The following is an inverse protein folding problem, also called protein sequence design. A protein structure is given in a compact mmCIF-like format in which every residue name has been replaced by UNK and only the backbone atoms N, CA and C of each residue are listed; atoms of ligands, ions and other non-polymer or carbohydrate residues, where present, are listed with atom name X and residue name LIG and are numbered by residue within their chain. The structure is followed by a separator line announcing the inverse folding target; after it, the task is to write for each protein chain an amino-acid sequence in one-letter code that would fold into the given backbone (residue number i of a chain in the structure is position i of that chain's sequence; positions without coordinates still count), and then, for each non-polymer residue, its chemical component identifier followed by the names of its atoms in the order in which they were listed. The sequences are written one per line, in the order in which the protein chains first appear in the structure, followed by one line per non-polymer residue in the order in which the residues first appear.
data_IF_653792263723
#
_entry.id   IF_653792263723
#
_cell.length_a   1.000
_cell.length_b   1.000
_cell.length_c   1.000
_cell.angle_alpha   90.00
_cell.angle_beta   90.00
_cell.angle_gamma   90.00
#
_symmetry.space_group_name_H-M   'P 1'
#
loop_
_entity.id
_entity.type
_entity.pdbx_description
1 polymer ?
#
# COMPACT_ATOMS: atom_id res chain seq x y z
N UNK A 1 -7.33 32.50 -28.90
CA UNK A 1 -6.51 32.48 -27.94
C UNK A 1 -7.35 31.66 -26.63
N UNK A 2 -6.74 30.16 -26.58
CA UNK A 2 -7.27 29.11 -26.27
C UNK A 2 -6.32 29.24 -25.04
N UNK A 3 -6.69 29.32 -23.58
CA UNK A 3 -5.99 29.43 -22.08
C UNK A 3 -6.70 28.11 -22.11
N UNK A 4 -5.42 27.06 -22.25
CA UNK A 4 -5.52 25.53 -21.75
C UNK A 4 -5.41 25.46 -20.25
N UNK A 5 -6.23 25.07 -19.28
CA UNK A 5 -5.69 24.77 -18.10
C UNK A 5 -4.45 23.75 -18.07
N UNK A 6 -3.36 23.94 -17.47
CA UNK A 6 -2.92 22.80 -17.08
C UNK A 6 -2.50 23.38 -15.45
N UNK A 7 -3.50 22.60 -14.53
CA UNK A 7 -3.03 22.48 -13.31
C UNK A 7 -2.06 21.63 -13.37
N UNK A 8 -0.71 22.08 -12.81
CA UNK A 8 0.58 21.91 -13.02
C UNK A 8 0.12 21.05 -10.92
N UNK A 9 -0.14 19.76 -10.96
CA UNK A 9 -0.20 19.69 -9.97
C UNK A 9 1.70 19.36 -9.01
N UNK A 10 1.60 20.62 -7.97
CA UNK A 10 2.81 20.90 -7.62
C UNK A 10 3.17 19.09 -6.86
N UNK A 11 4.62 19.06 -7.69
CA UNK A 11 4.87 18.05 -7.50
C UNK A 11 5.50 17.96 -6.02
N UNK A 12 5.96 19.17 -5.39
CA UNK A 12 7.06 19.11 -4.20
C UNK A 12 6.66 19.41 -2.78
N UNK A 13 5.27 19.21 -2.57
CA UNK A 13 4.69 19.10 -1.59
C UNK A 13 5.14 17.93 -0.53
N UNK A 14 5.99 18.10 0.46
CA UNK A 14 5.89 16.37 1.24
C UNK A 14 4.72 15.52 1.63
N UNK A 15 4.67 14.65 0.50
CA UNK A 15 3.46 13.90 0.30
C UNK A 15 3.28 13.36 1.85
N UNK A 16 2.55 14.03 2.98
CA UNK A 16 1.69 13.76 4.30
C UNK A 16 0.77 13.05 3.66
N UNK A 17 1.17 11.53 3.21
CA UNK A 17 -0.31 10.86 2.17
C UNK A 17 -1.52 10.51 3.29
N UNK A 18 -1.50 10.87 4.56
CA UNK A 18 -2.61 10.71 5.16
C UNK A 18 -3.13 11.88 6.35
N UNK A 19 -3.12 13.26 5.85
CA UNK A 19 -3.08 14.69 6.11
C UNK A 19 -4.65 14.71 6.87
N UNK A 20 -5.60 14.22 6.99
CA UNK A 20 -7.01 14.24 7.90
C UNK A 20 -6.95 13.26 9.11
N UNK A 21 -6.66 11.74 8.89
CA UNK A 21 -7.18 10.71 10.10
C UNK A 21 -6.12 9.29 10.11
N UNK A 22 -4.79 10.00 10.78
CA UNK A 22 -4.03 9.82 11.15
C UNK A 22 -4.10 8.60 12.91
N UNK A 23 -4.81 9.06 12.95
CA UNK A 23 -5.26 8.19 14.51
C UNK A 23 -6.65 7.11 14.31
N UNK A 24 -7.19 6.77 13.17
CA UNK A 24 -8.18 5.69 12.57
C UNK A 24 -7.46 4.52 12.72
N UNK A 25 -7.83 3.37 13.60
CA UNK A 25 -7.26 2.36 13.06
C UNK A 25 -7.35 1.94 11.85
N UNK A 26 -5.56 1.21 11.51
CA UNK A 26 -5.80 0.59 10.49
C UNK A 26 -6.97 -1.07 9.95
N UNK A 27 -6.91 -0.74 8.63
CA UNK A 27 -8.35 -2.11 8.45
C UNK A 27 -7.78 -1.86 6.91
N UNK A 28 -7.83 -3.47 6.39
CA UNK A 28 -7.35 -3.37 5.22
C UNK A 28 -8.34 -4.49 4.25
N UNK A 29 -8.76 -4.02 3.44
CA UNK A 29 -9.85 -4.53 2.44
C UNK A 29 -9.33 -4.94 0.86
N UNK A 30 -9.74 -6.43 0.39
CA UNK A 30 -9.70 -6.78 -1.05
C UNK A 30 -10.88 -6.29 -1.81
N UNK A 31 -10.91 -5.68 -2.61
CA UNK A 31 -12.34 -4.89 -3.49
C UNK A 31 -11.96 -5.67 -4.76
N UNK A 32 -10.64 -5.67 -5.62
CA UNK A 32 -10.73 -5.93 -7.00
C UNK A 32 -9.42 -7.37 -6.41
N UNK A 33 -9.34 -7.83 -7.67
CA UNK A 33 -8.59 -9.54 -7.93
C UNK A 33 -6.96 -8.53 -7.08
N UNK A 34 -6.44 -8.97 -6.85
CA UNK A 34 -5.35 -9.32 -6.34
C UNK A 34 -3.75 -9.38 -7.81
N UNK A 35 -2.87 -8.67 -8.18
CA UNK A 35 -2.08 -9.05 -9.24
C UNK A 35 -2.13 -10.21 -9.51
N UNK A 36 -1.75 -11.17 -10.73
CA UNK A 36 -1.56 -12.52 -10.89
C UNK A 36 0.16 -12.24 -10.34
N UNK A 37 0.23 -13.78 -9.98
CA UNK A 37 1.67 -14.29 -9.26
C UNK A 37 1.56 -13.48 -8.11
N UNK A 38 0.83 -12.76 -7.32
CA UNK A 38 0.95 -11.86 -5.92
C UNK A 38 -0.07 -11.88 -5.34
N UNK A 39 -0.88 -12.78 -5.51
CA UNK A 39 -2.27 -12.74 -4.92
C UNK A 39 -2.28 -14.49 -3.98
N UNK A 40 -3.30 -14.63 -2.77
CA UNK A 40 -3.09 -16.32 -1.59
C UNK A 40 -2.80 -17.35 -2.56
N UNK A 41 -3.00 -17.68 -3.96
CA UNK A 41 -2.82 -18.50 -4.51
C UNK A 41 -0.52 -18.78 -4.92
N UNK A 42 -0.49 -17.92 -4.61
CA UNK A 42 1.02 -17.51 -5.33
C UNK A 42 1.89 -17.48 -3.76
N UNK A 43 1.19 -17.74 -2.95
CA UNK A 43 1.78 -17.85 -1.20
C UNK A 43 2.24 -19.34 -1.38
N UNK A 44 3.50 -19.52 -0.68
CA UNK A 44 4.22 -20.71 -0.29
C UNK A 44 3.26 -20.66 1.42
N UNK A 45 3.63 -21.93 2.39
CA UNK A 45 3.54 -22.01 3.22
C UNK A 45 4.34 -20.75 4.55
N UNK A 46 5.58 -20.43 3.76
CA UNK A 46 6.47 -19.24 4.85
C UNK A 46 5.57 -17.85 4.60
N UNK A 47 5.57 -17.65 3.05
CA UNK A 47 4.76 -16.49 2.63
C UNK A 47 2.96 -16.22 3.48
N UNK A 48 2.39 -17.21 3.49
CA UNK A 48 1.25 -17.81 4.53
C UNK A 48 1.44 -16.92 5.69
N UNK A 49 2.17 -17.86 6.68
CA UNK A 49 2.68 -17.12 7.71
C UNK A 49 3.02 -15.84 8.29
N UNK A 50 3.60 -15.57 6.88
CA UNK A 50 4.53 -13.89 6.95
C UNK A 50 2.97 -12.80 6.91
N UNK A 51 2.35 -13.41 6.06
CA UNK A 51 1.35 -12.31 5.91
C UNK A 51 0.01 -12.33 7.17
N UNK A 52 0.37 -13.66 7.77
CA UNK A 52 -0.88 -13.64 8.73
C UNK A 52 -0.04 -12.87 9.99
N UNK A 53 1.29 -13.24 10.01
CA UNK A 53 1.71 -12.57 11.50
C UNK A 53 1.80 -10.81 11.36
N UNK A 54 1.69 -10.26 9.66
CA UNK A 54 2.14 -9.15 9.16
C UNK A 54 0.65 -8.40 9.58
N UNK A 55 -0.81 -8.96 9.69
CA UNK A 55 -1.60 -8.54 9.85
C UNK A 55 -2.10 -8.66 11.26
N UNK A 56 -1.99 -9.95 12.19
CA UNK A 56 -2.14 -10.14 13.29
C UNK A 56 -1.28 -9.15 14.11
N UNK A 57 -0.12 -8.57 13.91
CA UNK A 57 0.99 -7.23 14.30
C UNK A 57 0.46 -6.15 14.52
N UNK A 58 -0.72 -6.21 13.19
CA UNK A 58 -1.36 -4.55 13.27
C UNK A 58 -2.75 -4.81 13.79
N UNK A 59 -3.57 -5.98 13.76
CA UNK A 59 -4.70 -5.78 13.72
C UNK A 59 -4.88 -5.64 15.13
N UNK A 60 -3.89 -7.14 16.20
CA UNK A 60 -4.43 -6.83 17.68
C UNK A 60 -3.74 -6.04 18.20
N UNK A 61 -2.93 -5.19 17.74
CA UNK A 61 -2.33 -3.94 18.78
C UNK A 61 -3.23 -2.60 17.65
N UNK A 62 -4.24 -2.85 17.31
CA UNK A 62 -4.85 -1.90 16.96
C UNK A 62 -3.68 -0.74 16.05
N UNK A 63 -3.27 -0.73 15.57
CA UNK A 63 -2.38 0.31 15.17
C UNK A 63 -3.13 0.96 14.51
N UNK A 64 -2.71 2.46 14.88
CA UNK A 64 -3.52 3.51 14.01
C UNK A 64 -2.68 3.55 12.29
N UNK A 65 -3.22 4.48 11.59
CA UNK A 65 -2.88 4.48 10.19
C UNK A 65 -0.95 4.86 10.35
N UNK A 66 -1.08 5.87 10.76
CA UNK A 66 -0.05 6.65 11.53
C UNK A 66 1.26 6.15 12.17
N UNK A 67 0.56 4.99 13.02
CA UNK A 67 1.41 3.87 13.24
C UNK A 67 2.09 3.31 12.66
N UNK A 68 0.91 3.01 11.33
CA UNK A 68 1.38 1.48 10.49
C UNK A 68 2.77 2.18 9.73
N UNK A 69 1.89 3.38 9.31
CA UNK A 69 3.12 4.13 7.97
C UNK A 69 4.77 4.80 8.69
N UNK A 70 4.77 5.11 10.02
CA UNK A 70 5.84 4.69 11.01
C UNK A 70 6.99 3.63 10.76
N UNK A 71 5.92 2.42 11.08
CA UNK A 71 6.59 1.11 11.09
C UNK A 71 6.84 0.11 10.14
N UNK A 72 6.10 0.37 9.32
CA UNK A 72 5.93 -0.71 8.36
C UNK A 72 6.02 0.13 6.80
N UNK A 73 5.98 1.37 6.66
CA UNK A 73 6.28 2.34 5.32
C UNK A 73 7.89 2.11 4.69
N UNK A 74 8.07 1.55 3.84
CA UNK A 74 9.47 1.60 3.89
C UNK A 74 10.14 2.95 2.96
N UNK A 75 11.01 3.37 3.98
CA UNK A 75 11.34 5.03 3.88
C UNK A 75 12.77 4.98 2.39
N UNK A 76 13.04 3.88 2.04
CA UNK A 76 14.34 4.18 1.28
C UNK A 76 13.88 3.95 -0.19
N UNK A 77 13.15 3.54 -0.92
CA UNK A 77 12.69 2.93 -1.98
C UNK A 77 11.03 3.85 -2.53
N UNK A 78 11.21 4.85 -3.05
CA UNK A 78 10.03 4.70 -3.61
C UNK A 78 8.70 4.58 -2.94
N UNK A 79 8.23 4.90 -1.78
CA UNK A 79 7.54 3.83 -0.98
C UNK A 79 5.62 4.37 -1.59
N UNK A 80 5.76 5.27 -2.28
CA UNK A 80 4.67 5.82 -3.58
C UNK A 80 5.09 5.61 -5.16
N UNK A 81 4.04 5.16 -5.42
CA UNK A 81 4.18 4.40 -6.77
C UNK A 81 2.54 5.42 -7.43
N UNK A 82 2.78 5.97 -8.70
CA UNK A 82 1.69 6.31 -9.53
C UNK A 82 1.40 4.77 -10.27
N UNK A 83 -0.27 4.26 -9.69
CA UNK A 83 -0.47 3.25 -10.58
C UNK A 83 -1.87 3.36 -11.01
N UNK A 84 -2.37 3.00 -12.14
CA UNK A 84 -4.08 2.81 -12.79
C UNK A 84 -4.40 1.77 -12.49
N UNK A 85 -5.43 1.29 -11.48
CA UNK A 85 -6.50 0.67 -11.55
C UNK A 85 -7.53 0.39 -12.57
N UNK A 86 -7.49 -0.30 -13.00
CA UNK A 86 -8.25 -0.80 -14.48
C UNK A 86 -9.86 -1.06 -14.14
N UNK A 87 -9.51 -1.83 -13.11
CA UNK A 87 -11.41 -2.68 -12.89
C UNK A 87 -11.87 -1.44 -12.35
N UNK A 88 -11.80 -0.62 -11.77
CA UNK A 88 -11.98 1.08 -11.27
C UNK A 88 -11.96 2.44 -12.18
N UNK A 89 -11.26 2.03 -13.38
CA UNK A 89 -10.97 3.47 -13.95
C UNK A 89 -10.42 4.68 -12.97
N UNK A 90 -9.43 4.47 -12.46
CA UNK A 90 -8.80 5.35 -11.26
C UNK A 90 -7.28 5.25 -11.59
N UNK A 91 -6.72 6.45 -10.86
CA UNK A 91 -5.08 6.54 -10.78
C UNK A 91 -5.30 6.48 -8.76
N UNK A 92 -4.66 5.54 -8.46
CA UNK A 92 -4.03 5.47 -7.01
C UNK A 92 -2.56 5.51 -7.01
N UNK A 93 -2.04 6.56 -5.57
CA UNK A 93 -0.79 6.07 -5.01
C UNK A 93 -0.79 4.99 -4.30
N UNK A 94 -0.14 4.03 -5.00
CA UNK A 94 0.02 2.54 -4.49
C UNK A 94 1.21 3.01 -3.16
N UNK A 95 1.04 2.28 -2.32
CA UNK A 95 1.95 1.95 -0.88
C UNK A 95 2.70 0.85 -0.39
N UNK A 96 3.39 0.58 -0.15
CA UNK A 96 4.59 -0.38 0.07
C UNK A 96 4.59 -0.68 1.28
N UNK A 97 3.89 -1.39 2.26
CA UNK A 97 4.15 -1.57 3.37
C UNK A 97 4.91 -3.17 3.50
N UNK A 98 5.94 -2.86 4.68
CA UNK A 98 6.85 -4.26 4.68
C UNK A 98 8.08 -3.53 6.23
N UNK A 99 8.02 -4.68 6.78
CA UNK A 99 8.87 -4.21 7.78
C UNK A 99 10.28 -4.30 7.82
N UNK A 100 11.18 -3.38 7.98
CA UNK A 100 12.50 -3.38 8.39
C UNK A 100 13.18 -4.10 7.60
N UNK A 101 13.04 -3.34 5.97
CA UNK A 101 13.35 -3.63 4.45
C UNK A 101 12.95 -5.62 4.39
N UNK A 102 12.30 -5.91 5.06
CA UNK A 102 12.03 -7.64 4.56
C UNK A 102 11.67 -8.05 2.96
N UNK A 103 11.98 -9.21 2.69
CA UNK A 103 11.18 -9.65 1.42
C UNK A 103 9.58 -9.38 1.17
N UNK A 104 9.12 -10.06 2.31
CA UNK A 104 7.67 -9.44 2.43
C UNK A 104 6.98 -8.41 2.48
N UNK A 105 6.00 -8.29 1.74
CA UNK A 105 5.70 -6.73 1.74
C UNK A 105 4.17 -6.87 0.77
N UNK A 106 2.84 -5.82 1.28
CA UNK A 106 1.67 -5.67 0.92
C UNK A 106 1.81 -4.02 0.18
N UNK A 107 0.77 -4.32 -1.08
CA UNK A 107 1.07 -3.24 -1.77
C UNK A 107 -0.69 -2.49 -1.62
N UNK A 108 -0.60 -1.69 -1.85
CA UNK A 108 -1.91 -1.31 -1.72
C UNK A 108 -2.30 0.54 -2.12
N UNK A 109 -3.74 1.08 -1.88
CA UNK A 109 -3.95 2.17 -1.48
C UNK A 109 -5.18 2.58 -0.88
N UNK A 110 -5.01 3.46 -0.34
CA UNK A 110 -6.31 4.04 0.87
C UNK A 110 -7.75 4.48 -0.36
N UNK A 111 -8.24 3.81 0.09
CA UNK A 111 -9.83 4.23 -0.55
C UNK A 111 -10.06 5.59 0.51
N UNK A 112 -11.80 6.16 -0.16
CA UNK A 112 -12.01 7.05 0.53
C UNK A 112 -12.74 7.17 1.85
N UNK A 113 -13.34 5.12 2.52
CA UNK A 113 -13.80 5.12 3.84
C UNK A 113 -12.03 4.56 4.51
N UNK A 114 -11.18 5.25 4.01
CA UNK A 114 -10.01 4.78 4.71
C UNK A 114 -9.41 3.05 5.06
N UNK A 115 -9.91 2.21 4.22
CA UNK A 115 -9.34 1.12 4.04
C UNK A 115 -7.84 1.04 3.30
N UNK A 116 -7.04 0.45 3.87
CA UNK A 116 -6.33 0.32 2.84
C UNK A 116 -6.18 -1.29 1.62
N UNK A 117 -6.71 -0.35 0.50
CA UNK A 117 -7.41 -1.68 -0.37
C UNK A 117 -6.25 -2.48 -1.17
N UNK A 118 -6.17 -3.76 -0.64
CA UNK A 118 -5.18 -4.76 -1.15
C UNK A 118 -4.81 -4.74 -2.97
N UNK A 119 -3.50 -4.64 -3.33
CA UNK A 119 -3.46 -4.95 -4.63
C UNK A 119 -2.69 -5.73 -5.06
N UNK A 120 -1.37 -6.64 -4.20
CA UNK A 120 -0.40 -7.40 -4.28
C UNK A 120 0.36 -8.27 -2.98
N UNK A 121 0.39 -9.35 -2.76
CA UNK A 121 1.31 -9.83 -1.83
C UNK A 121 2.33 -10.55 -1.70
N UNK A 122 2.92 -9.77 -1.36
CA UNK A 122 4.87 -10.42 -2.18
C UNK A 122 5.46 -10.53 -0.87
N UNK A 123 5.41 -12.10 -1.22
CA UNK A 123 6.79 -12.97 -0.10
C UNK A 123 7.69 -13.24 -0.74
N UNK A 124 8.57 -12.84 -1.89
CA UNK A 124 9.87 -13.27 -2.33
C UNK A 124 10.27 -11.92 -3.26
N UNK A 125 10.53 -11.37 -2.67
CA UNK A 125 11.28 -10.18 -3.06
C UNK A 125 12.81 -11.50 -3.93
N UNK A 126 13.09 -11.36 -4.97
CA UNK A 126 13.86 -11.37 -6.13
C UNK A 126 14.53 -10.16 -6.63
N UNK A 127 14.70 -9.01 -6.43
CA UNK A 127 14.98 -7.92 -7.09
C UNK A 127 16.18 -8.58 -8.23
N UNK A 128 15.46 -8.83 -9.27
CA UNK A 128 16.70 -9.43 -10.78
C UNK A 128 15.92 -8.59 -12.18
N UNK A 129 15.72 -7.19 -11.84
CA UNK A 129 15.45 -6.44 -13.23
C UNK A 129 16.38 -5.99 -13.41
#
# INVERSE_FOLDING_TARGET
MNKKLTSELNLNKKTNLFHTNKEIVFKFAIVNKLDNGYDFKSLDLDGLKKFNNFVNDILEKKMTISQVEKTYMRKRFKPLVKRHIEEQDMDVREIHLGKDQQKFRLFGYFNENNYFVLTKIDSKHNFNE
#
